data_IF_416037574079
#
_entry.id   IF_416037574079
#
_cell.length_a   1.000
_cell.length_b   1.000
_cell.length_c   1.000
_cell.angle_alpha   90.00
_cell.angle_beta   90.00
_cell.angle_gamma   90.00
#
_symmetry.space_group_name_H-M   'P 1'
#
loop_
_entity.id
_entity.type
_entity.pdbx_description
1 polymer ?
#
# COMPACT_ATOMS: atom_id res chain seq x y z
N UNK A 1 6.14 -12.03 -9.90
CA UNK A 1 6.65 -12.88 -8.57
C UNK A 1 7.69 -13.69 -9.40
N UNK A 2 8.15 -14.48 -10.19
CA UNK A 2 8.98 -15.11 -11.34
C UNK A 2 10.76 -14.73 -10.73
N UNK A 3 10.76 -13.33 -10.50
CA UNK A 3 12.25 -12.70 -10.28
C UNK A 3 12.37 -12.87 -8.72
N UNK A 4 11.89 -12.91 -7.63
CA UNK A 4 12.35 -13.33 -6.33
C UNK A 4 12.58 -14.68 -6.11
N UNK A 5 13.90 -14.69 -5.22
CA UNK A 5 14.21 -16.10 -4.91
C UNK A 5 13.34 -16.78 -3.91
N UNK A 6 13.64 -18.23 -3.88
CA UNK A 6 12.33 -18.57 -3.47
C UNK A 6 11.62 -18.09 -2.28
N UNK A 7 12.66 -17.66 -1.06
CA UNK A 7 12.60 -17.71 0.63
C UNK A 7 12.05 -16.27 0.81
N UNK A 8 12.44 -15.43 0.08
CA UNK A 8 11.64 -14.34 -0.16
C UNK A 8 10.44 -14.38 -0.65
N UNK A 9 10.22 -14.88 -1.73
CA UNK A 9 8.85 -14.53 -2.24
C UNK A 9 8.13 -15.75 -1.53
N UNK A 10 8.75 -16.70 -0.54
CA UNK A 10 7.73 -17.07 0.40
C UNK A 10 7.00 -16.46 1.34
N UNK A 11 8.31 -15.41 2.10
CA UNK A 11 7.93 -14.44 2.85
C UNK A 11 6.37 -13.41 2.68
N UNK A 12 6.67 -12.89 1.61
CA UNK A 12 5.74 -11.94 1.10
C UNK A 12 3.89 -13.20 0.64
N UNK A 13 4.15 -13.98 -0.18
CA UNK A 13 3.28 -14.83 -0.25
C UNK A 13 2.77 -15.19 0.30
N UNK A 14 3.66 -15.98 2.13
CA UNK A 14 3.06 -16.60 3.30
C UNK A 14 1.93 -16.28 3.70
N UNK A 15 0.85 -17.12 4.40
CA UNK A 15 -0.06 -16.77 5.47
C UNK A 15 -0.10 -17.75 6.38
N UNK A 16 -0.25 -17.91 7.84
CA UNK A 16 -0.46 -18.82 8.84
C UNK A 16 -1.39 -19.85 8.21
N UNK A 17 -0.51 -20.90 8.92
CA UNK A 17 -1.47 -22.42 8.91
C UNK A 17 -1.95 -22.77 7.31
N UNK A 18 -2.72 -23.25 7.24
CA UNK A 18 -3.50 -23.61 6.29
C UNK A 18 -4.44 -22.67 5.37
N UNK A 19 -3.62 -21.69 5.54
CA UNK A 19 -4.23 -20.40 4.54
C UNK A 19 -5.74 -19.81 4.55
N UNK A 20 -6.55 -20.43 5.41
CA UNK A 20 -7.87 -20.61 5.32
C UNK A 20 -8.20 -19.05 5.80
N UNK A 21 -7.79 -18.34 6.32
CA UNK A 21 -8.14 -16.91 6.17
C UNK A 21 -7.72 -16.11 5.37
N UNK A 22 -6.46 -16.02 4.01
CA UNK A 22 -5.89 -15.43 3.00
C UNK A 22 -7.12 -15.67 2.12
N UNK A 23 -7.51 -17.36 1.80
CA UNK A 23 -8.66 -17.43 1.01
C UNK A 23 -9.87 -16.54 1.11
N UNK A 24 -10.46 -16.98 2.61
CA UNK A 24 -11.60 -15.66 3.02
C UNK A 24 -11.62 -14.30 2.86
N UNK A 25 -10.24 -13.68 3.14
CA UNK A 25 -9.69 -12.50 2.58
C UNK A 25 -10.07 -11.91 1.01
N UNK A 26 -9.80 -12.97 0.01
CA UNK A 26 -10.42 -13.00 -1.13
C UNK A 26 -11.64 -12.88 -1.46
N UNK A 27 -12.10 -14.28 -1.00
CA UNK A 27 -13.42 -14.69 -1.01
C UNK A 27 -14.54 -13.80 -0.92
N UNK A 28 -14.39 -12.99 0.69
CA UNK A 28 -15.21 -12.07 0.99
C UNK A 28 -15.57 -10.85 -0.24
N UNK A 29 -14.45 -10.69 -0.87
CA UNK A 29 -14.77 -9.54 -1.81
C UNK A 29 -16.07 -9.68 -2.94
N UNK A 30 -15.47 -11.06 -3.23
CA UNK A 30 -16.43 -12.10 -4.69
C UNK A 30 -17.83 -12.13 -3.98
N UNK A 31 -18.24 -11.89 -2.71
CA UNK A 31 -19.51 -12.49 -1.83
C UNK A 31 -20.30 -10.55 -2.47
N UNK A 32 -19.24 -9.76 -2.09
CA UNK A 32 -19.80 -8.13 -2.15
C UNK A 32 -20.56 -8.00 -3.71
N UNK A 33 -21.47 -7.32 -4.05
CA UNK A 33 -22.33 -7.05 -5.14
C UNK A 33 -22.49 -5.57 -5.24
N UNK A 34 -21.89 -5.08 -6.33
CA UNK A 34 -22.13 -3.03 -6.40
C UNK A 34 -23.46 -3.01 -7.04
N UNK A 35 -24.10 -2.46 -7.00
CA UNK A 35 -25.50 -1.86 -7.72
C UNK A 35 -25.39 -0.68 -8.42
N UNK A 36 -25.04 -0.61 -9.10
CA UNK A 36 -24.85 0.91 -9.95
C UNK A 36 -26.31 1.79 -10.14
N UNK A 37 -25.65 2.87 -10.10
CA UNK A 37 -27.11 3.47 -10.23
C UNK A 37 -27.13 4.33 -11.65
N UNK A 38 -27.68 4.33 -12.09
CA UNK A 38 -28.13 4.78 -13.51
C UNK A 38 -28.36 6.35 -13.41
N UNK A 39 -28.04 6.42 -15.13
CA UNK A 39 -28.09 7.95 -15.41
C UNK A 39 -27.63 8.77 -14.47
N UNK A 40 -26.03 8.70 -13.36
CA UNK A 40 -25.66 10.20 -12.98
C UNK A 40 -24.77 10.52 -13.63
N UNK A 41 -24.96 12.23 -13.77
CA UNK A 41 -23.91 12.55 -14.25
C UNK A 41 -22.40 12.34 -13.47
N UNK A 42 -21.58 11.66 -14.34
CA UNK A 42 -20.26 11.25 -13.89
C UNK A 42 -19.19 12.85 -14.99
N UNK A 43 -19.16 13.21 -15.55
CA UNK A 43 -19.36 14.04 -16.10
C UNK A 43 -17.34 14.77 -15.26
N UNK A 44 -17.95 14.93 -13.96
CA UNK A 44 -17.11 15.83 -12.91
C UNK A 44 -16.84 14.51 -12.02
N UNK A 45 -16.33 13.39 -11.47
CA UNK A 45 -15.93 12.67 -10.71
C UNK A 45 -14.43 12.63 -10.04
N UNK A 46 -14.00 12.70 -8.79
CA UNK A 46 -13.10 12.78 -8.11
C UNK A 46 -12.85 11.63 -7.04
N UNK A 47 -11.49 11.10 -6.94
CA UNK A 47 -11.19 10.38 -6.07
C UNK A 47 -10.73 10.99 -4.24
N UNK A 48 -10.42 12.11 -4.60
CA UNK A 48 -10.47 12.91 -3.04
C UNK A 48 -10.75 12.57 -2.04
N UNK A 49 -10.03 12.78 -1.69
CA UNK A 49 -10.81 12.26 0.07
C UNK A 49 -10.10 12.83 1.19
N UNK A 50 -10.14 12.42 2.70
CA UNK A 50 -9.32 12.63 3.78
C UNK A 50 -9.39 11.88 4.76
N UNK A 51 -8.06 11.66 5.11
CA UNK A 51 -8.14 10.57 6.63
C UNK A 51 -7.48 11.15 7.47
N UNK A 52 -8.24 11.12 9.07
CA UNK A 52 -7.21 11.78 9.85
C UNK A 52 -7.18 13.35 9.96
N UNK A 53 -7.72 14.20 8.98
CA UNK A 53 -7.31 15.37 8.63
C UNK A 53 -6.20 15.74 7.70
N UNK A 54 -5.70 14.97 6.78
CA UNK A 54 -4.44 14.54 5.78
C UNK A 54 -5.65 14.32 4.70
N UNK A 55 -5.82 15.38 3.65
CA UNK A 55 -6.54 15.39 1.90
C UNK A 55 -5.47 13.87 1.29
N UNK A 56 -6.01 12.99 0.66
CA UNK A 56 -5.23 12.50 -0.02
C UNK A 56 -5.96 12.85 -2.03
N UNK A 57 -5.10 11.90 -2.68
CA UNK A 57 -5.79 11.89 -4.02
C UNK A 57 -7.03 11.02 -4.05
N UNK A 58 -6.73 9.56 -3.60
CA UNK A 58 -7.19 8.64 -3.18
C UNK A 58 -7.73 7.76 -2.48
N UNK A 59 -9.24 6.83 -2.17
CA UNK A 59 -8.95 6.36 -0.85
C UNK A 59 -8.10 5.11 -0.55
N UNK A 60 -7.07 5.41 -0.85
CA UNK A 60 -5.67 4.11 -1.23
C UNK A 60 -4.37 4.87 -0.15
N UNK A 61 -4.05 3.74 0.86
CA UNK A 61 -2.52 3.97 1.11
C UNK A 61 -1.50 2.64 1.16
N UNK A 62 -0.89 3.13 1.73
CA UNK A 62 0.34 2.23 1.21
C UNK A 62 -0.05 1.38 3.06
N UNK A 63 -0.06 -0.40 3.06
CA UNK A 63 -0.32 -1.07 4.33
C UNK A 63 1.43 -1.02 4.93
N UNK A 64 1.66 -1.04 5.83
CA UNK A 64 3.25 -1.60 6.50
C UNK A 64 3.44 -2.88 5.90
N UNK A 65 4.49 -2.89 5.49
CA UNK A 65 5.35 -4.52 5.29
C UNK A 65 6.50 -4.18 5.52
N UNK A 66 6.96 -4.67 6.37
CA UNK A 66 8.36 -5.07 6.70
C UNK A 66 9.59 -5.38 5.60
N UNK A 67 10.51 -5.47 6.14
CA UNK A 67 11.68 -5.93 5.17
C UNK A 67 11.33 -6.05 3.38
N UNK A 68 11.30 -4.75 2.96
CA UNK A 68 10.99 -4.12 1.46
C UNK A 68 12.34 -4.83 1.08
N UNK A 69 13.75 -4.84 1.48
CA UNK A 69 14.71 -4.95 0.81
C UNK A 69 14.74 -6.35 0.61
N UNK A 70 14.43 -6.93 1.00
CA UNK A 70 13.73 -8.66 0.43
C UNK A 70 13.05 -8.39 -1.26
N UNK A 71 12.54 -7.38 -1.56
CA UNK A 71 11.60 -7.49 -2.85
C UNK A 71 12.60 -6.71 -3.77
N UNK A 72 13.49 -5.53 -3.44
CA UNK A 72 14.11 -4.58 -4.04
C UNK A 72 15.21 -3.70 -3.12
N UNK A 73 16.51 -4.32 -4.01
CA UNK A 73 17.70 -3.52 -2.76
C UNK A 73 17.66 -2.12 -2.64
N UNK A 74 16.93 -1.23 -2.85
CA UNK A 74 16.47 0.03 -2.15
C UNK A 74 15.02 0.21 -1.91
N UNK A 75 14.59 -0.91 -1.12
CA UNK A 75 13.42 -1.22 -0.20
C UNK A 75 12.61 -0.19 -0.09
N UNK A 76 12.35 0.20 0.98
CA UNK A 76 11.13 1.58 1.30
C UNK A 76 11.47 2.97 0.69
N UNK A 77 12.88 3.18 0.59
CA UNK A 77 13.41 4.16 -0.51
C UNK A 77 12.31 3.93 -2.18
N UNK A 78 12.83 3.10 -2.79
CA UNK A 78 12.00 2.67 -3.96
C UNK A 78 10.43 2.81 -3.63
N UNK A 79 9.66 2.58 -3.13
CA UNK A 79 7.86 2.87 -2.32
C UNK A 79 8.10 4.38 -2.16
N UNK A 80 9.08 4.73 -1.16
CA UNK A 80 8.34 6.24 -1.45
C UNK A 80 8.60 7.15 -2.88
N UNK A 81 9.94 6.57 -3.77
CA UNK A 81 9.59 7.35 -5.06
C UNK A 81 8.79 6.82 -6.00
N UNK A 82 7.91 5.42 -6.04
CA UNK A 82 6.69 5.03 -7.04
C UNK A 82 6.22 5.45 -6.53
N UNK A 83 5.31 6.07 -5.40
CA UNK A 83 4.70 7.49 -4.64
C UNK A 83 4.40 8.61 -4.80
N UNK A 84 5.49 9.15 -4.77
CA UNK A 84 6.03 10.61 -4.55
C UNK A 84 5.01 11.37 -5.76
N UNK A 85 4.49 10.87 -7.10
CA UNK A 85 3.70 11.67 -7.93
C UNK A 85 2.17 12.24 -7.02
N UNK A 86 1.70 11.15 -6.04
CA UNK A 86 0.47 11.08 -5.06
C UNK A 86 0.67 11.52 -4.17
N UNK A 87 -0.63 12.45 -3.88
CA UNK A 87 -0.66 12.94 -2.58
C UNK A 87 -1.29 11.45 -1.37
N UNK A 88 -0.64 10.82 -0.80
CA UNK A 88 -1.29 9.28 -0.50
C UNK A 88 -0.60 8.99 1.00
N UNK A 89 -1.20 7.94 1.49
CA UNK A 89 -0.33 7.67 3.03
C UNK A 89 0.78 6.59 2.81
N UNK A 90 1.52 6.52 3.48
CA UNK A 90 2.31 5.61 3.38
C UNK A 90 2.82 4.94 4.80
N UNK A 91 2.27 3.38 5.27
CA UNK A 91 2.87 3.56 6.76
C UNK A 91 4.16 2.72 6.81
N UNK A 92 4.67 3.03 7.71
CA UNK A 92 6.30 2.59 7.64
C UNK A 92 6.22 1.53 9.00
N UNK A 93 6.45 0.03 8.60
CA UNK A 93 6.97 -1.05 9.21
C UNK A 93 8.28 -1.04 10.44
N UNK A 94 7.54 -0.91 11.65
CA UNK A 94 8.92 -0.39 12.82
C UNK A 94 9.76 -1.78 12.86
N UNK A 95 9.50 -2.59 11.85
CA UNK A 95 10.34 -3.96 10.92
C UNK A 95 10.85 -3.32 9.53
N UNK A 96 10.99 -1.60 9.34
CA UNK A 96 11.44 -1.69 7.82
C UNK A 96 12.94 -2.01 8.02
N UNK A 97 13.08 -1.94 6.68
CA UNK A 97 14.93 -2.73 5.86
C UNK A 97 15.84 -1.22 5.89
N UNK A 98 15.15 -0.18 6.20
CA UNK A 98 15.76 1.25 6.34
C UNK A 98 15.53 1.78 7.21
N UNK A 99 16.40 2.95 7.90
CA UNK A 99 16.16 3.61 8.62
C UNK A 99 15.00 4.71 8.57
N UNK A 100 14.19 5.09 9.49
CA UNK A 100 13.34 5.98 9.45
C UNK A 100 13.38 6.72 9.03
N UNK A 101 14.53 7.87 9.28
CA UNK A 101 14.85 9.16 9.00
C UNK A 101 15.44 9.12 7.60
N UNK A 102 16.03 7.77 7.08
CA UNK A 102 15.82 7.85 5.69
C UNK A 102 14.87 8.11 4.95
N UNK A 103 14.19 7.26 5.13
CA UNK A 103 12.94 7.03 4.70
C UNK A 103 11.34 8.59 4.94
N UNK A 104 12.19 9.24 5.94
CA UNK A 104 11.12 10.41 6.02
C UNK A 104 11.70 11.36 5.33
N UNK A 105 13.19 11.57 5.46
CA UNK A 105 13.91 12.21 4.15
C UNK A 105 13.91 12.24 2.71
N UNK A 106 13.29 11.00 2.61
CA UNK A 106 13.05 10.60 1.32
C UNK A 106 11.67 11.15 0.87
N UNK A 107 10.54 11.13 1.85
CA UNK A 107 9.61 11.48 1.81
C UNK A 107 9.23 13.49 1.94
N UNK A 108 9.86 13.93 2.54
CA UNK A 108 10.01 15.50 3.27
C UNK A 108 9.62 16.52 2.04
N UNK A 109 9.93 16.12 0.53
CA UNK A 109 9.60 17.27 -0.32
C UNK A 109 8.75 15.97 -1.54
N UNK A 110 8.06 15.61 -0.76
CA UNK A 110 6.85 14.86 -1.37
C UNK A 110 5.55 14.89 -0.85
N UNK A 111 4.46 14.89 -1.72
CA UNK A 111 2.87 14.71 -0.77
C UNK A 111 2.35 13.61 -0.15
N UNK A 112 3.42 12.82 0.54
CA UNK A 112 3.39 11.61 1.39
C UNK A 112 2.94 11.91 2.95
N UNK A 113 1.75 11.61 3.11
CA UNK A 113 2.07 11.60 4.55
C UNK A 113 2.62 10.17 4.84
N UNK A 114 3.90 10.19 5.72
CA UNK A 114 4.24 9.15 6.41
C UNK A 114 3.91 8.93 8.02
N UNK A 115 3.23 7.58 7.97
CA UNK A 115 3.04 7.24 9.03
C UNK A 115 3.34 6.01 9.84
N UNK A 116 3.42 5.68 11.18
CA UNK A 116 3.85 4.79 12.31
C UNK A 116 3.21 4.11 12.40
#
# INVERSE_FOLDING_TARGET
PAKLPLIQRNYFLGAAGRRITYRRNKNAFDEIKIVPRMLRDVSRNTLETSTLGMNVDFPIGLSPVALQRLAHPDGELATVAGISPFRTIMILSSFASTLLEEVARAAQNTSIHLWM
#
